data_IF_437730437048
#
_entry.id   IF_437730437048
#
_cell.length_a   1.000
_cell.length_b   1.000
_cell.length_c   1.000
_cell.angle_alpha   90.00
_cell.angle_beta   90.00
_cell.angle_gamma   90.00
#
_symmetry.space_group_name_H-M   'P 1'
#
loop_
_entity.id
_entity.type
_entity.pdbx_description
1 polymer ?
#
# COMPACT_ATOMS: atom_id res chain seq x y z
N UNK A 1 -13.19 27.30 -19.55
CA UNK A 1 -12.65 26.18 -18.83
C UNK A 1 -11.89 25.97 -18.98
N UNK A 2 -10.65 25.42 -18.38
CA UNK A 2 -9.52 24.63 -19.30
C UNK A 2 -9.55 23.57 -18.98
N UNK A 3 -9.51 22.92 -20.21
CA UNK A 3 -9.73 21.25 -20.89
C UNK A 3 -8.57 20.36 -19.75
N UNK A 4 -9.16 19.47 -18.82
CA UNK A 4 -8.22 19.12 -17.92
C UNK A 4 -8.24 17.54 -18.73
N UNK A 5 -7.17 17.02 -18.84
CA UNK A 5 -6.63 15.90 -19.48
C UNK A 5 -6.48 14.42 -18.31
N UNK A 6 -7.11 13.38 -18.31
CA UNK A 6 -7.37 12.73 -17.64
C UNK A 6 -6.03 11.05 -18.24
N UNK A 7 -5.04 10.66 -17.62
CA UNK A 7 -4.46 9.24 -18.26
C UNK A 7 -4.43 8.58 -16.86
N UNK A 8 -4.19 7.61 -17.30
CA UNK A 8 -3.75 5.82 -16.18
C UNK A 8 -2.61 5.46 -17.16
N UNK A 9 -1.55 5.11 -16.02
CA UNK A 9 -0.70 4.38 -16.35
C UNK A 9 -0.26 3.18 -15.42
N UNK A 10 0.34 2.30 -15.72
CA UNK A 10 0.70 1.22 -15.44
C UNK A 10 2.36 1.23 -15.53
N UNK A 11 3.15 1.38 -14.16
CA UNK A 11 4.16 1.38 -13.78
C UNK A 11 5.41 -0.43 -14.56
N UNK A 12 6.44 0.48 -14.81
CA UNK A 12 7.28 -0.38 -15.80
C UNK A 12 6.93 -0.51 -17.12
N UNK A 13 5.56 -0.31 -17.32
CA UNK A 13 5.09 -0.09 -18.68
C UNK A 13 6.02 1.00 -19.88
N UNK A 14 6.00 1.06 -21.20
CA UNK A 14 6.43 2.21 -21.72
C UNK A 14 6.18 3.84 -21.36
N UNK A 15 7.45 4.24 -21.01
CA UNK A 15 7.04 5.51 -20.30
C UNK A 15 5.94 6.18 -20.95
N UNK A 16 4.96 7.12 -20.79
CA UNK A 16 3.80 8.13 -21.29
C UNK A 16 4.92 9.32 -21.19
N UNK A 17 4.50 10.49 -21.41
CA UNK A 17 4.53 11.79 -21.24
C UNK A 17 3.66 11.83 -19.84
N UNK A 18 3.33 11.19 -19.28
CA UNK A 18 2.36 11.44 -18.20
C UNK A 18 3.36 10.65 -16.67
N UNK A 19 4.22 9.68 -17.06
CA UNK A 19 4.75 9.14 -15.82
C UNK A 19 6.16 9.96 -15.60
N UNK A 20 6.50 10.61 -17.11
CA UNK A 20 7.98 11.72 -16.68
C UNK A 20 7.55 12.94 -16.50
N UNK A 21 6.50 13.36 -15.96
CA UNK A 21 5.93 14.41 -15.92
C UNK A 21 5.66 14.25 -13.99
N UNK A 22 4.83 13.02 -13.58
CA UNK A 22 4.77 12.99 -12.65
C UNK A 22 5.85 12.54 -11.71
N UNK A 23 7.11 12.13 -12.17
CA UNK A 23 8.27 11.93 -11.41
C UNK A 23 8.97 13.51 -11.18
N UNK A 24 8.66 14.18 -12.28
CA UNK A 24 9.15 16.11 -11.95
C UNK A 24 8.37 16.39 -10.82
N UNK A 25 7.01 16.37 -10.97
CA UNK A 25 5.78 16.71 -10.09
C UNK A 25 5.80 15.93 -8.30
N UNK A 26 6.10 14.77 -8.37
CA UNK A 26 6.31 14.48 -7.25
C UNK A 26 8.05 14.99 -6.58
N UNK A 27 8.79 15.08 -7.37
CA UNK A 27 9.84 15.94 -6.92
C UNK A 27 9.76 17.62 -6.02
N UNK A 28 8.76 18.25 -7.03
CA UNK A 28 8.22 19.10 -6.12
C UNK A 28 7.07 20.04 -5.77
N UNK A 29 6.33 18.82 -5.61
CA UNK A 29 5.22 18.84 -4.69
C UNK A 29 4.82 17.99 -3.57
N UNK A 30 5.86 17.06 -3.03
CA UNK A 30 5.68 16.40 -2.31
C UNK A 30 6.04 16.71 -0.93
N UNK A 31 5.51 17.19 0.12
CA UNK A 31 5.94 17.59 1.16
C UNK A 31 6.58 16.62 2.45
N UNK A 32 6.04 15.63 2.20
CA UNK A 32 6.73 14.41 2.74
C UNK A 32 7.84 13.84 2.09
N UNK A 33 9.01 14.33 2.25
CA UNK A 33 10.33 13.84 1.63
C UNK A 33 10.36 12.23 1.88
N UNK A 34 10.27 11.53 2.89
CA UNK A 34 10.39 10.47 3.70
C UNK A 34 9.39 9.47 2.45
N UNK A 35 8.75 9.68 2.05
CA UNK A 35 7.91 8.78 1.12
C UNK A 35 8.40 8.77 -0.91
N UNK A 36 8.88 10.06 -0.87
CA UNK A 36 9.32 10.58 -2.23
C UNK A 36 10.35 9.40 -3.22
N UNK A 37 11.67 8.56 -2.48
CA UNK A 37 12.24 7.95 -3.00
C UNK A 37 11.60 6.36 -3.33
N UNK A 38 10.03 6.24 -2.43
CA UNK A 38 9.69 4.71 -2.34
C UNK A 38 8.86 4.94 -3.99
N UNK A 39 8.24 6.32 -3.98
CA UNK A 39 6.95 6.77 -5.04
C UNK A 39 7.95 6.73 -6.54
N UNK A 40 9.16 7.42 -6.30
CA UNK A 40 10.19 7.44 -7.77
C UNK A 40 10.52 5.71 -7.88
N UNK A 41 10.56 4.70 -7.03
CA UNK A 41 10.94 3.55 -7.09
C UNK A 41 9.73 2.69 -8.11
N UNK A 42 8.82 2.95 -7.47
CA UNK A 42 7.64 2.44 -8.44
C UNK A 42 7.50 3.29 -9.94
N UNK A 43 7.56 4.53 -9.85
CA UNK A 43 7.39 5.16 -11.18
C UNK A 43 8.04 4.99 -12.06
N UNK A 44 9.38 4.36 -11.88
CA UNK A 44 10.49 3.73 -12.75
C UNK A 44 10.35 2.88 -12.94
N UNK A 45 9.34 1.96 -11.68
CA UNK A 45 9.23 0.36 -12.72
C UNK A 45 10.02 -0.54 -12.42
N UNK A 46 10.49 -0.17 -10.91
CA UNK A 46 11.70 -1.01 -10.65
C UNK A 46 11.00 -2.69 -9.69
N UNK A 47 9.80 -2.55 -9.59
CA UNK A 47 9.06 -3.12 -8.98
C UNK A 47 7.86 -3.99 -9.37
N UNK A 48 7.86 -3.72 -11.24
CA UNK A 48 6.89 -4.05 -11.76
C UNK A 48 6.87 -5.35 -12.40
N UNK A 49 8.06 -5.86 -12.34
CA UNK A 49 7.86 -7.97 -12.37
C UNK A 49 6.89 -8.25 -10.92
N UNK A 50 7.09 -8.18 -9.98
CA UNK A 50 6.85 -8.30 -8.67
C UNK A 50 5.60 -7.96 -8.24
N UNK A 51 5.34 -6.39 -8.71
CA UNK A 51 4.07 -5.71 -8.21
C UNK A 51 3.40 -5.36 -9.31
N UNK A 52 2.59 -4.78 -9.03
CA UNK A 52 1.36 -4.10 -10.14
C UNK A 52 1.26 -2.65 -9.09
N UNK A 53 1.90 -1.38 -9.66
CA UNK A 53 1.74 0.02 -9.20
C UNK A 53 1.04 0.94 -10.77
N UNK A 54 -0.41 1.54 -10.28
CA UNK A 54 -0.99 1.95 -11.01
C UNK A 54 -0.87 3.61 -11.14
N UNK A 55 -0.72 4.56 -11.53
CA UNK A 55 -1.17 5.40 -11.44
C UNK A 55 -2.23 6.51 -11.80
N UNK A 56 -2.73 7.10 -11.56
CA UNK A 56 -3.97 8.08 -12.78
C UNK A 56 -3.78 9.39 -12.23
N UNK A 57 -3.60 9.96 -13.11
CA UNK A 57 -3.26 11.81 -13.07
C UNK A 57 -4.23 12.80 -13.93
N UNK A 58 -4.27 13.74 -13.74
CA UNK A 58 -5.12 14.43 -14.02
C UNK A 58 -4.08 15.86 -14.58
N UNK A 59 -4.21 16.18 -15.56
CA UNK A 59 -3.05 17.33 -15.88
C UNK A 59 -3.94 18.82 -16.49
N UNK A 60 -3.61 19.96 -16.57
CA UNK A 60 -4.01 21.00 -17.27
C UNK A 60 -3.19 21.64 -18.36
N UNK A 61 -3.29 22.84 -18.68
CA UNK A 61 -2.08 23.58 -19.44
C UNK A 61 -0.76 23.37 -18.67
N UNK A 62 -0.73 23.80 -17.68
CA UNK A 62 0.08 23.98 -16.77
C UNK A 62 0.82 22.73 -15.86
N UNK A 63 0.70 21.83 -16.42
CA UNK A 63 1.03 20.19 -15.87
C UNK A 63 -0.22 19.33 -14.87
N UNK A 64 0.60 18.59 -14.02
CA UNK A 64 -0.32 17.74 -12.73
C UNK A 64 -0.94 18.82 -12.17
N UNK A 65 -2.35 18.28 -12.13
CA UNK A 65 -3.19 18.90 -10.85
C UNK A 65 -3.71 18.48 -9.83
N UNK A 66 -3.94 16.75 -10.64
CA UNK A 66 -4.10 15.75 -9.34
C UNK A 66 -3.67 14.77 -9.86
N UNK A 67 -3.40 13.58 -9.05
CA UNK A 67 -2.90 12.39 -8.76
C UNK A 67 -3.60 11.36 -7.68
N UNK A 68 -3.59 10.10 -7.83
CA UNK A 68 -3.97 9.22 -7.00
C UNK A 68 -3.24 8.07 -7.95
N UNK A 69 -2.98 6.60 -6.71
CA UNK A 69 -2.17 5.85 -6.74
C UNK A 69 -2.59 4.67 -5.93
N UNK A 70 -2.71 3.34 -6.77
CA UNK A 70 -2.66 1.71 -6.12
C UNK A 70 -2.10 0.96 -6.63
N UNK A 71 -1.72 -0.12 -5.66
CA UNK A 71 -0.95 -1.10 -5.80
C UNK A 71 -1.39 -2.21 -5.27
N UNK A 72 -0.57 -3.44 -6.09
CA UNK A 72 -0.53 -5.04 -5.30
C UNK A 72 0.13 -5.31 -5.83
N UNK A 73 0.79 -6.93 -4.69
CA UNK A 73 1.61 -7.68 -5.34
C UNK A 73 1.22 -9.02 -6.63
N UNK A 74 1.91 -9.28 -7.48
CA UNK A 74 1.36 -9.90 -8.35
C UNK A 74 1.78 -11.67 -8.37
N UNK A 75 0.69 -12.34 -7.05
CA UNK A 75 1.11 -13.05 -6.45
C UNK A 75 -1.02 -13.56 -6.12
N UNK A 76 -0.66 -14.87 -6.05
CA UNK A 76 -2.64 -14.89 -5.49
C UNK A 76 -2.98 -14.55 -4.51
N UNK A 77 -4.01 -14.10 -3.99
CA UNK A 77 -4.42 -13.54 -2.72
C UNK A 77 -3.85 -12.59 -1.99
N UNK A 78 -3.07 -11.26 -3.51
CA UNK A 78 -2.47 -10.43 -2.80
C UNK A 78 -3.37 -9.27 -1.94
N UNK A 79 -2.98 -8.20 -1.43
CA UNK A 79 -3.37 -7.46 -0.94
C UNK A 79 -3.47 -6.16 -1.40
N UNK A 80 -3.61 -5.12 -1.48
CA UNK A 80 -3.29 -4.01 -2.40
C UNK A 80 -3.38 -2.65 -0.88
N UNK A 81 -2.81 -1.64 -1.90
CA UNK A 81 -2.39 -0.33 -1.33
C UNK A 81 -3.43 0.45 -2.42
N UNK A 82 -4.43 1.68 -1.24
CA UNK A 82 -4.86 2.76 -2.65
C UNK A 82 -4.16 4.11 -1.98
N UNK A 83 -3.62 4.84 -2.34
CA UNK A 83 -3.11 6.07 -1.76
C UNK A 83 -2.90 6.95 -2.46
N UNK A 84 -1.45 8.13 -2.12
CA UNK A 84 -0.95 8.98 -2.59
C UNK A 84 -1.71 10.02 -3.40
N UNK A 85 -3.24 10.53 -3.02
CA UNK A 85 -4.36 11.03 -3.13
C UNK A 85 -3.92 12.60 -3.12
N UNK A 86 -4.00 12.97 -4.03
CA UNK A 86 -3.68 15.01 -4.17
C UNK A 86 -4.03 15.53 -5.00
N UNK A 87 -4.70 16.70 -5.04
CA UNK A 87 -5.14 17.26 -5.77
C UNK A 87 -5.00 18.82 -5.06
N UNK A 88 -4.12 19.76 -6.26
CA UNK A 88 -3.33 20.78 -6.49
C UNK A 88 -4.56 22.26 -5.57
N UNK A 89 -4.08 22.69 -5.26
CA UNK A 89 -5.22 23.85 -4.64
C UNK A 89 -5.97 24.40 -5.26
N UNK A 90 -5.48 24.99 -6.42
CA UNK A 90 -5.84 25.60 -7.42
C UNK A 90 -7.16 25.01 -8.79
N UNK A 91 -6.59 23.71 -8.30
CA UNK A 91 -7.53 22.72 -9.00
C UNK A 91 -8.73 22.19 -7.91
N UNK A 92 -8.69 22.23 -6.38
CA UNK A 92 -9.60 22.07 -6.06
C UNK A 92 -10.63 22.92 -6.19
N UNK A 93 -11.93 22.12 -5.10
CA UNK A 93 -13.40 22.90 -6.00
C UNK A 93 -14.09 22.44 -7.25
N UNK A 94 -13.38 22.27 -8.22
CA UNK A 94 -13.38 21.57 -9.32
C UNK A 94 -14.07 20.36 -10.06
N UNK A 95 -14.27 19.25 -8.82
CA UNK A 95 -14.27 18.52 -9.40
C UNK A 95 -13.48 17.23 -9.54
N UNK A 96 -12.28 17.64 -9.97
CA UNK A 96 -10.87 17.05 -10.80
C UNK A 96 -10.51 15.61 -9.76
N UNK A 97 -10.81 15.99 -8.51
CA UNK A 97 -10.42 14.61 -7.66
C UNK A 97 -11.67 13.53 -7.52
N UNK A 98 -12.86 14.02 -8.00
CA UNK A 98 -14.07 12.63 -7.85
C UNK A 98 -14.03 12.21 -9.43
N UNK A 99 -13.41 13.02 -10.70
CA UNK A 99 -13.33 12.66 -11.98
C UNK A 99 -12.08 11.28 -11.85
N UNK A 100 -10.76 11.57 -11.27
CA UNK A 100 -10.21 10.27 -10.52
C UNK A 100 -10.21 9.48 -9.92
N UNK A 101 -11.21 9.52 -9.13
CA UNK A 101 -11.43 8.64 -8.26
C UNK A 101 -12.33 7.68 -9.59
N UNK A 102 -13.17 8.13 -9.74
CA UNK A 102 -14.42 7.43 -11.37
C UNK A 102 -13.52 6.49 -11.46
N UNK A 103 -12.52 7.14 -12.52
CA UNK A 103 -11.38 6.46 -13.72
C UNK A 103 -11.24 5.85 -12.63
N UNK A 104 -10.44 6.11 -11.73
CA UNK A 104 -9.81 4.82 -10.96
C UNK A 104 -10.63 3.44 -10.52
N UNK A 105 -11.68 3.61 -10.12
CA UNK A 105 -12.81 2.85 -9.27
C UNK A 105 -13.57 2.01 -10.62
N UNK A 106 -13.82 2.57 -11.95
CA UNK A 106 -13.85 1.83 -13.20
C UNK A 106 -13.05 1.05 -13.63
N UNK A 107 -11.82 1.64 -13.82
CA UNK A 107 -10.40 0.70 -13.87
C UNK A 107 -10.37 -0.80 -13.09
N UNK A 108 -10.53 -0.66 -11.56
CA UNK A 108 -10.07 -1.02 -10.98
C UNK A 108 -11.00 -2.39 -10.72
N UNK A 109 -12.50 -2.05 -11.31
CA UNK A 109 -13.67 -3.02 -11.50
C UNK A 109 -13.37 -3.73 -12.44
N UNK A 110 -12.84 -3.75 -13.58
CA UNK A 110 -12.33 -4.26 -14.97
C UNK A 110 -11.57 -5.23 -14.73
N UNK A 111 -10.50 -4.70 -13.87
CA UNK A 111 -9.27 -5.97 -13.79
C UNK A 111 -9.61 -7.06 -13.06
N UNK A 112 -9.04 -7.71 -14.25
CA UNK A 112 -9.34 -9.28 -13.28
C UNK A 112 -8.30 -10.24 -12.35
N UNK A 113 -6.96 -9.54 -12.45
CA UNK A 113 -6.25 -9.81 -11.66
C UNK A 113 -5.93 -8.93 -10.56
N UNK A 114 -7.28 -8.16 -9.95
CA UNK A 114 -7.08 -7.28 -8.77
C UNK A 114 -6.81 -7.86 -7.23
N UNK A 115 -6.88 -7.32 -6.38
CA UNK A 115 -6.26 -7.73 -4.70
C UNK A 115 -7.56 -8.40 -4.16
N UNK A 116 -7.18 -9.32 -3.64
CA UNK A 116 -8.67 -9.28 -1.80
C UNK A 116 -8.89 -8.24 -1.89
N UNK A 117 -8.20 -7.17 -1.23
CA UNK A 117 -8.77 -5.88 -0.92
C UNK A 117 -7.83 -5.12 -0.57
N UNK A 118 -8.60 -3.42 -0.71
CA UNK A 118 -7.41 -2.66 -0.71
C UNK A 118 -7.57 -1.69 0.90
N UNK A 119 -6.26 -1.23 1.10
CA UNK A 119 -6.37 -0.24 1.85
C UNK A 119 -5.89 0.84 1.90
N UNK A 120 -5.84 1.88 2.66
CA UNK A 120 -5.52 3.21 2.86
C UNK A 120 -5.74 3.96 3.93
N UNK A 121 -5.49 4.97 4.65
CA UNK A 121 -6.21 5.63 5.78
C UNK A 121 -6.13 7.22 5.19
N UNK A 122 -7.16 8.04 6.15
CA UNK A 122 -7.90 9.25 5.60
C UNK A 122 -8.18 9.89 7.24
N UNK A 123 -7.36 11.07 7.06
CA UNK A 123 -6.84 11.70 8.38
C UNK A 123 -8.54 12.78 8.97
N UNK A 124 -9.60 13.03 7.83
CA UNK A 124 -10.68 13.58 8.22
C UNK A 124 -12.29 12.88 7.49
N UNK A 125 -13.15 13.33 8.14
CA UNK A 125 -14.68 12.78 7.75
C UNK A 125 -14.85 13.14 6.51
N UNK A 126 -14.17 13.94 6.43
CA UNK A 126 -14.16 14.20 4.67
C UNK A 126 -13.91 13.37 3.49
N UNK A 127 -12.67 12.64 3.74
CA UNK A 127 -11.95 11.93 2.85
C UNK A 127 -12.96 10.53 3.27
N UNK A 128 -13.39 10.00 4.27
CA UNK A 128 -13.59 8.70 5.01
C UNK A 128 -15.25 8.80 3.99
N UNK A 129 -16.40 9.70 4.26
CA UNK A 129 -17.40 9.62 3.50
C UNK A 129 -17.43 9.63 2.07
N UNK A 130 -15.89 10.12 1.49
CA UNK A 130 -15.69 10.50 0.05
C UNK A 130 -14.98 9.09 -0.46
N UNK A 131 -14.31 8.37 0.60
CA UNK A 131 -14.03 6.57 0.38
C UNK A 131 -15.11 5.93 0.21
N UNK A 132 -15.71 6.16 1.33
CA UNK A 132 -17.20 5.33 1.71
C UNK A 132 -17.98 5.24 0.52
N UNK A 133 -18.43 6.56 -0.35
CA UNK A 133 -18.76 6.30 -1.74
C UNK A 133 -18.19 5.42 -2.88
N UNK A 134 -17.03 4.82 -2.31
CA UNK A 134 -16.45 3.91 -3.11
C UNK A 134 -15.78 2.04 -2.84
N UNK A 135 -16.78 2.19 -1.97
CA UNK A 135 -16.99 1.09 -1.15
C UNK A 135 -15.76 0.63 0.03
N UNK A 136 -15.24 1.87 0.73
CA UNK A 136 -14.28 1.85 2.12
C UNK A 136 -15.08 1.90 2.91
N UNK A 137 -14.74 1.10 3.83
CA UNK A 137 -15.24 0.76 5.26
C UNK A 137 -14.44 1.05 6.14
N UNK A 138 -14.31 1.54 7.59
CA UNK A 138 -13.61 1.83 8.61
C UNK A 138 -13.40 0.39 9.43
N UNK A 139 -11.25 -0.03 9.03
CA UNK A 139 -11.42 -1.20 9.58
C UNK A 139 -11.05 -0.76 11.35
N UNK A 140 -9.80 0.56 11.04
CA UNK A 140 -9.80 0.50 12.71
C UNK A 140 -9.45 2.20 12.53
N UNK A 141 -10.18 2.46 13.92
CA UNK A 141 -10.16 3.82 14.38
C UNK A 141 -8.72 4.40 15.42
N UNK A 142 -8.53 5.19 14.64
CA UNK A 142 -7.26 5.88 15.69
C UNK A 142 -7.12 7.14 16.10
N UNK A 143 -7.06 7.46 16.73
CA UNK A 143 -7.11 9.29 17.25
C UNK A 143 -6.32 9.89 16.07
N UNK A 144 -7.01 11.14 15.45
CA UNK A 144 -6.80 11.96 14.09
C UNK A 144 -6.64 11.30 13.07
N UNK A 145 -6.89 9.95 13.12
CA UNK A 145 -7.33 9.26 11.93
C UNK A 145 -8.05 7.96 11.49
N UNK A 146 -8.46 7.44 10.41
CA UNK A 146 -9.08 6.33 10.12
C UNK A 146 -8.27 5.70 9.22
N UNK A 147 -8.36 4.03 9.49
CA UNK A 147 -7.74 3.35 8.44
C UNK A 147 -8.85 2.51 7.88
N UNK A 148 -8.97 2.30 6.89
CA UNK A 148 -9.69 1.70 5.76
C UNK A 148 -9.67 0.86 4.60
N UNK A 149 -10.61 -0.36 4.69
CA UNK A 149 -10.54 -1.45 4.09
C UNK A 149 -11.84 -1.53 2.78
N UNK A 150 -11.55 -1.87 1.85
CA UNK A 150 -12.34 -1.70 0.78
C UNK A 150 -12.15 -3.57 0.23
N UNK A 151 -12.97 -4.36 0.30
CA UNK A 151 -12.84 -5.56 0.25
C UNK A 151 -13.43 -6.03 -1.58
N UNK A 152 -12.80 -6.97 -2.46
CA UNK A 152 -12.50 -7.05 -3.48
C UNK A 152 -12.26 -8.87 -3.61
N UNK A 153 -12.94 -9.06 -4.78
CA UNK A 153 -12.71 -10.87 -5.21
C UNK A 153 -13.44 -11.50 -4.30
N UNK A 154 -14.21 -11.06 -3.75
CA UNK A 154 -15.25 -12.17 -3.14
C UNK A 154 -14.61 -12.16 -1.69
N UNK A 155 -13.71 -11.58 -1.16
CA UNK A 155 -13.61 -11.19 0.20
C UNK A 155 -14.60 -10.82 1.40
N UNK A 156 -14.06 -11.11 2.27
CA UNK A 156 -15.24 -10.84 3.63
C UNK A 156 -15.68 -9.43 3.56
N UNK A 157 -16.98 -8.44 3.54
CA UNK A 157 -17.30 -6.97 4.04
C UNK A 157 -16.49 -6.49 4.66
N UNK A 158 -16.27 -7.88 6.00
CA UNK A 158 -15.60 -7.01 7.72
C UNK A 158 -14.41 -7.11 7.53
N UNK A 159 -13.25 -6.71 8.05
CA UNK A 159 -11.96 -6.50 8.13
C UNK A 159 -11.63 -7.57 8.86
N UNK A 160 -12.45 -7.60 10.20
CA UNK A 160 -11.88 -8.76 11.22
C UNK A 160 -12.25 -10.22 10.72
N UNK A 161 -13.27 -10.69 9.58
CA UNK A 161 -13.27 -11.63 8.85
C UNK A 161 -11.99 -11.67 7.72
N UNK A 162 -11.81 -11.11 7.00
CA UNK A 162 -10.45 -11.24 6.73
C UNK A 162 -9.52 -11.89 7.18
N UNK A 163 -8.99 -10.95 8.57
CA UNK A 163 -7.83 -11.23 8.70
C UNK A 163 -8.52 -12.87 9.35
N UNK A 164 -9.65 -13.23 9.77
CA UNK A 164 -9.45 -14.60 10.41
C UNK A 164 -9.24 -15.50 9.15
N UNK A 165 -9.97 -15.46 7.52
CA UNK A 165 -9.57 -16.24 6.22
C UNK A 165 -8.24 -16.15 6.03
N UNK A 166 -7.47 -14.98 6.04
CA UNK A 166 -6.05 -14.76 6.16
C UNK A 166 -5.11 -15.39 6.65
N UNK A 167 -5.29 -15.21 8.13
CA UNK A 167 -4.30 -15.77 8.94
C UNK A 167 -4.71 -16.98 9.66
N UNK A 168 -4.54 -17.93 8.81
CA UNK A 168 -5.59 -19.11 9.23
C UNK A 168 -4.41 -19.85 10.38
N UNK A 169 -4.89 -21.06 10.94
CA UNK A 169 -4.15 -21.69 11.44
C UNK A 169 -2.78 -22.54 10.88
N UNK A 170 -1.49 -21.92 11.30
CA UNK A 170 -0.41 -22.73 10.91
C UNK A 170 0.12 -23.62 11.91
N UNK A 171 1.27 -24.62 11.39
CA UNK A 171 1.79 -25.82 12.34
C UNK A 171 3.56 -25.84 11.96
N UNK A 172 3.92 -24.88 11.26
CA UNK A 172 5.06 -24.44 10.40
C UNK A 172 5.44 -22.91 10.14
N UNK A 173 6.60 -22.26 10.65
CA UNK A 173 7.69 -21.07 10.32
C UNK A 173 8.25 -21.47 8.96
N UNK A 174 8.52 -20.63 8.36
CA UNK A 174 9.66 -20.48 7.68
C UNK A 174 9.89 -18.81 7.51
N UNK A 175 11.38 -18.77 7.54
CA UNK A 175 11.85 -17.54 6.99
C UNK A 175 12.54 -17.28 5.40
N UNK A 176 12.30 -16.26 4.95
CA UNK A 176 12.88 -15.79 3.67
C UNK A 176 13.79 -14.80 3.63
N UNK A 177 14.13 -14.25 2.75
CA UNK A 177 14.57 -12.44 2.59
C UNK A 177 13.12 -12.06 1.59
N UNK A 178 12.86 -10.81 2.29
CA UNK A 178 12.03 -9.93 1.67
C UNK A 178 12.21 -9.70 0.28
N UNK A 179 11.03 -9.66 0.04
CA UNK A 179 10.79 -9.13 -1.33
C UNK A 179 9.81 -8.05 -1.78
N UNK A 180 9.81 -7.18 -2.62
CA UNK A 180 8.65 -6.13 -2.49
C UNK A 180 7.48 -6.68 -3.07
N UNK A 181 6.81 -7.94 -3.40
CA UNK A 181 5.27 -8.29 -3.77
C UNK A 181 5.01 -8.49 -2.64
N UNK A 182 5.54 -8.89 -1.78
CA UNK A 182 4.49 -8.68 -0.47
C UNK A 182 4.48 -7.53 0.57
N UNK A 183 5.12 -6.56 0.24
CA UNK A 183 5.00 -4.94 0.96
C UNK A 183 3.23 -4.91 1.15
N UNK A 184 2.49 -4.98 0.60
CA UNK A 184 1.14 -4.75 1.20
C UNK A 184 0.33 -5.56 2.47
N UNK A 185 0.74 -7.03 2.26
CA UNK A 185 0.70 -7.82 3.08
C UNK A 185 1.39 -7.22 4.78
N UNK A 186 2.35 -7.17 4.26
CA UNK A 186 3.05 -6.44 6.01
C UNK A 186 2.76 -4.81 6.27
N UNK A 187 3.02 -3.81 5.21
CA UNK A 187 2.54 -2.85 5.29
C UNK A 187 0.95 -1.74 5.06
N UNK A 188 0.28 -2.93 4.98
CA UNK A 188 -0.84 -2.70 5.27
C UNK A 188 -1.80 -3.58 5.76
N UNK A 189 -1.85 -4.70 5.75
CA UNK A 189 -2.75 -5.73 6.50
C UNK A 189 -2.25 -6.12 7.69
N UNK A 190 -0.66 -6.78 7.70
CA UNK A 190 -0.13 -7.10 9.10
C UNK A 190 -0.44 -5.73 9.91
N UNK A 191 0.13 -4.82 9.41
CA UNK A 191 0.08 -2.85 9.98
C UNK A 191 -1.47 -2.95 10.84
N UNK A 192 -2.51 -3.36 9.86
CA UNK A 192 -3.98 -2.99 10.19
C UNK A 192 -4.69 -4.11 11.94
N UNK A 193 -3.94 -5.26 11.44
CA UNK A 193 -3.83 -6.23 12.17
C UNK A 193 -3.53 -5.96 13.59
N UNK A 194 -2.26 -5.49 13.55
CA UNK A 194 -1.30 -4.92 14.76
C UNK A 194 -2.30 -3.86 15.39
N UNK A 195 -3.02 -2.88 14.59
CA UNK A 195 -3.14 -1.35 14.96
C UNK A 195 -5.04 -1.79 15.94
N UNK A 196 -5.33 -2.89 15.10
CA UNK A 196 -6.76 -3.24 15.79
C UNK A 196 -6.20 -3.30 17.29
N UNK A 197 -4.95 -4.22 17.79
CA UNK A 197 -4.90 -5.16 18.83
C UNK A 197 -4.15 -3.94 19.50
N UNK A 198 -3.84 -2.80 19.18
CA UNK A 198 -3.88 -1.51 20.00
C UNK A 198 -1.87 -1.24 19.84
N UNK A 199 -1.50 -2.16 19.01
CA UNK A 199 -0.12 -1.84 18.63
C UNK A 199 0.70 -0.93 17.52
N UNK A 200 1.89 -0.32 17.60
CA UNK A 200 2.61 0.12 16.76
C UNK A 200 3.02 -0.59 15.66
N UNK A 201 3.28 -0.40 14.49
CA UNK A 201 3.73 -0.54 13.24
C UNK A 201 5.40 -0.14 13.26
N UNK A 202 6.00 -0.72 12.66
CA UNK A 202 7.39 -0.47 12.50
C UNK A 202 8.58 -0.96 12.87
N UNK A 203 9.48 -1.13 13.15
CA UNK A 203 10.64 -1.90 13.73
C UNK A 203 11.81 -0.29 13.91
N UNK A 204 13.09 -0.53 14.72
CA UNK A 204 13.66 0.22 14.99
C UNK A 204 14.40 0.75 14.04
N UNK A 205 14.79 1.66 13.39
CA UNK A 205 15.47 1.93 12.01
C UNK A 205 14.60 1.92 10.87
N UNK A 206 13.37 1.17 10.78
CA UNK A 206 12.67 1.05 9.52
C UNK A 206 11.61 0.32 9.47
N UNK A 207 10.52 1.88 9.55
CA UNK A 207 9.39 2.01 9.35
C UNK A 207 8.28 1.41 8.65
N UNK A 208 8.52 0.95 7.56
CA UNK A 208 7.64 -0.32 6.33
C UNK A 208 8.65 -0.87 5.79
N UNK A 209 8.22 -2.18 5.25
CA UNK A 209 8.94 -3.23 4.74
C UNK A 209 9.45 -2.31 3.60
N UNK A 210 8.60 -2.10 2.68
CA UNK A 210 9.05 -1.36 1.45
C UNK A 210 10.05 0.01 1.77
N UNK A 211 10.50 0.72 2.61
CA UNK A 211 11.21 1.52 3.01
C UNK A 211 12.71 0.74 3.43
N UNK A 212 12.83 -0.73 4.06
CA UNK A 212 13.90 -1.25 4.37
C UNK A 212 14.43 -1.98 2.62
N UNK A 213 13.40 -2.50 1.53
CA UNK A 213 13.57 -2.53 0.28
C UNK A 213 14.47 -1.68 -0.96
N UNK A 214 13.51 -0.43 -0.64
CA UNK A 214 14.09 0.61 -1.43
C UNK A 214 15.37 1.20 -1.15
N UNK A 215 15.62 1.21 -0.22
CA UNK A 215 17.01 1.41 0.71
C UNK A 215 17.80 0.64 1.62
N UNK A 216 17.92 -0.53 0.44
CA UNK A 216 18.88 -1.86 0.80
C UNK A 216 20.53 -1.43 1.57
N UNK A 217 21.15 -0.48 1.74
CA UNK A 217 22.06 0.38 2.53
C UNK A 217 21.66 0.41 3.60
N UNK A 218 20.16 0.45 4.11
CA UNK A 218 19.97 0.88 5.76
C UNK A 218 20.25 -0.46 6.42
N UNK A 219 19.83 -1.44 6.11
CA UNK A 219 19.91 -3.09 6.90
C UNK A 219 19.29 -3.80 5.95
N UNK A 220 19.16 -4.97 6.07
CA UNK A 220 18.41 -6.53 5.54
C UNK A 220 16.99 -7.15 6.00
N UNK A 221 16.00 -6.81 4.75
CA UNK A 221 14.65 -7.30 6.00
C UNK A 221 14.50 -8.97 5.42
N UNK A 222 13.91 -9.44 6.42
CA UNK A 222 13.54 -11.08 6.25
C UNK A 222 11.79 -11.13 6.27
N UNK A 223 11.26 -11.83 5.83
CA UNK A 223 9.50 -12.24 6.33
C UNK A 223 9.52 -13.39 6.55
N UNK A 224 8.61 -13.87 7.68
CA UNK A 224 8.01 -14.85 8.10
C UNK A 224 7.15 -15.31 7.62
N UNK A 225 6.57 -16.96 7.34
CA UNK A 225 5.82 -17.12 6.60
C UNK A 225 5.46 -18.40 7.20
N UNK A 226 3.96 -18.85 6.83
CA UNK A 226 3.23 -20.34 7.40
C UNK A 226 3.44 -21.19 6.64
N UNK A 227 3.17 -22.39 6.10
CA UNK A 227 3.30 -23.44 4.91
C UNK A 227 2.04 -23.32 4.27
N UNK A 228 1.55 -22.03 4.27
CA UNK A 228 0.33 -21.68 3.51
C UNK A 228 1.34 -20.86 2.07
N UNK A 229 2.66 -20.30 2.45
CA UNK A 229 2.74 -18.81 2.32
C UNK A 229 2.16 -17.97 2.93
N UNK A 230 1.54 -17.59 3.83
CA UNK A 230 1.34 -16.33 3.75
C UNK A 230 1.97 -15.89 4.71
N UNK A 231 2.67 -14.24 4.62
CA UNK A 231 3.80 -13.53 5.28
C UNK A 231 2.91 -13.30 6.41
N UNK A 232 3.60 -13.68 7.88
CA UNK A 232 2.53 -13.62 9.18
C UNK A 232 3.88 -12.38 9.84
N UNK A 233 4.58 -11.88 9.41
CA UNK A 233 5.59 -10.87 10.10
C UNK A 233 6.59 -10.28 9.44
N UNK A 234 7.28 -9.82 9.59
CA UNK A 234 8.86 -9.17 9.02
C UNK A 234 10.14 -8.53 10.36
N UNK A 235 10.92 -8.84 9.41
CA UNK A 235 12.21 -8.88 10.45
C UNK A 235 12.93 -7.73 9.72
N UNK A 236 13.78 -6.77 10.88
CA UNK A 236 14.80 -6.22 10.06
C UNK A 236 15.95 -5.84 10.78
N UNK A 237 17.34 -5.69 10.56
CA UNK A 237 18.36 -5.58 11.01
C UNK A 237 19.43 -4.73 10.45
N UNK A 238 19.53 -3.23 11.11
CA UNK A 238 20.51 -2.15 10.72
C UNK A 238 21.68 -2.62 10.61
N UNK A 239 22.50 -2.42 9.54
CA UNK A 239 24.26 -2.79 9.47
C UNK A 239 25.01 -3.05 10.87
N UNK A 240 25.05 -4.58 11.34
CA UNK A 240 26.54 -4.84 12.19
C UNK A 240 24.69 -4.53 13.88
N UNK A 241 24.01 -4.42 13.41
CA UNK A 241 22.59 -4.37 14.56
C UNK A 241 22.09 -5.78 14.79
N UNK A 242 20.99 -5.86 15.91
CA UNK A 242 20.04 -6.91 16.36
C UNK A 242 19.23 -7.03 14.97
N UNK A 243 18.80 -8.33 15.00
CA UNK A 243 17.23 -8.50 14.45
C UNK A 243 16.20 -8.55 15.07
N UNK A 244 15.55 -7.41 14.67
CA UNK A 244 13.94 -7.26 15.49
C UNK A 244 13.21 -8.00 14.48
N UNK A 245 12.34 -8.53 15.02
CA UNK A 245 10.91 -9.14 14.73
C UNK A 245 9.46 -8.26 15.11
N UNK A 246 8.55 -8.26 13.93
CA UNK A 246 7.54 -7.70 14.07
C UNK A 246 6.29 -8.75 13.56
N UNK A 247 5.37 -9.64 14.34
CA UNK A 247 4.55 -10.52 14.34
C UNK A 247 3.24 -10.00 14.72
N UNK A 248 2.60 -11.37 13.29
CA UNK A 248 1.14 -11.37 13.67
C UNK A 248 0.84 -11.41 15.13
N UNK A 249 0.39 -11.03 16.08
CA UNK A 249 0.46 -11.64 17.88
C UNK A 249 -0.36 -13.30 17.52
N UNK A 250 -1.37 -13.65 16.68
CA UNK A 250 -1.70 -15.18 16.53
C UNK A 250 -0.61 -15.79 16.73
N UNK A 251 0.31 -15.84 16.57
CA UNK A 251 1.68 -16.51 15.52
C UNK A 251 2.82 -16.21 16.50
N UNK A 252 3.10 -15.48 17.50
CA UNK A 252 3.78 -15.33 18.13
C UNK A 252 4.23 -16.19 19.28
N UNK A 253 3.65 -16.98 19.46
CA UNK A 253 3.94 -18.50 20.91
C UNK A 253 4.36 -19.35 19.44
N UNK A 254 3.81 -19.26 18.54
CA UNK A 254 4.84 -20.70 17.25
C UNK A 254 5.86 -20.38 17.27
N UNK A 255 6.38 -18.68 16.80
CA UNK A 255 7.64 -18.81 16.97
C UNK A 255 8.60 -18.63 17.68
N UNK A 256 8.09 -18.14 18.86
CA UNK A 256 9.43 -18.18 19.91
C UNK A 256 9.58 -19.90 20.26
N UNK A 257 8.63 -20.76 20.10
CA UNK A 257 8.54 -22.78 20.33
C UNK A 257 9.47 -22.35 19.37
N UNK A 258 9.77 -22.20 17.72
CA UNK A 258 10.49 -22.30 17.00
C UNK A 258 12.22 -21.94 16.87
N UNK A 259 12.24 -21.03 18.06
CA UNK A 259 13.39 -20.28 17.85
C UNK A 259 14.05 -20.75 19.10
N UNK A 260 13.46 -21.88 19.96
CA UNK A 260 14.11 -22.51 20.88
C UNK A 260 14.82 -24.03 20.53
#
# INVERSE_FOLDING_TARGET
>A
MQCVSLERFVCGQKQTKGAKALENWLSETDTDRSYLPMMQYRVAGKAAEQCKDIYYIAMDGQGIVSRLWNGWGKHPDAVGNFGNFLTLERAQGKGIGRKLLNMWHEDLMQQKDRPLGLFCSAKNGYLIDLYGGYGFTQAVIKPGYSMLYKPLNGSPAVFAELCEDYYCTAKSLTVQPATVQWRHEIDCLLKFCLAAEGESFGLPGCKTLEEALVWPHIGTAHLLFTEKNRPIGWSFAAPGGETHWQIHPKYRKLFEEAAE
#
